data_IF_240222034376
#
_entry.id   IF_240222034376
#
_cell.length_a   1.000
_cell.length_b   1.000
_cell.length_c   1.000
_cell.angle_alpha   90.00
_cell.angle_beta   90.00
_cell.angle_gamma   90.00
#
_symmetry.space_group_name_H-M   'P 1'
#
loop_
_entity.id
_entity.type
_entity.pdbx_description
1 polymer ?
#
# COMPACT_ATOMS: atom_id res chain seq x y z
N UNK A 1 -14.59 1.26 11.15
CA UNK A 1 -12.99 1.27 10.66
C UNK A 1 -13.27 0.79 9.38
N UNK A 2 -12.37 0.98 8.44
CA UNK A 2 -11.93 0.05 6.89
C UNK A 2 -11.27 -0.75 6.93
N UNK A 3 -9.86 -0.47 8.25
CA UNK A 3 -8.97 -1.84 8.28
C UNK A 3 -8.44 -1.53 9.81
N UNK A 4 -8.24 -2.91 10.24
CA UNK A 4 -8.50 -3.03 12.18
C UNK A 4 -7.44 -4.03 11.91
N UNK A 5 -5.97 -3.95 12.94
CA UNK A 5 -4.95 -4.73 12.75
C UNK A 5 -4.66 -5.08 14.50
N UNK A 6 -4.75 -6.24 15.34
CA UNK A 6 -5.15 -6.53 16.54
C UNK A 6 -3.65 -7.35 17.02
N UNK A 7 -2.58 -6.64 17.45
CA UNK A 7 -1.56 -7.24 17.66
C UNK A 7 -0.87 -8.60 16.83
N UNK A 8 -1.08 -8.25 15.54
CA UNK A 8 -0.30 -8.64 14.07
C UNK A 8 0.93 -9.56 14.34
N UNK A 9 0.95 -10.50 13.71
CA UNK A 9 2.28 -10.83 14.00
C UNK A 9 2.59 -12.09 12.95
N UNK A 10 3.46 -12.12 11.61
CA UNK A 10 4.20 -13.09 11.03
C UNK A 10 5.48 -13.15 10.87
N UNK A 11 6.04 -13.99 11.68
CA UNK A 11 7.30 -14.87 11.96
C UNK A 11 7.70 -15.65 11.25
N UNK A 12 8.90 -15.76 10.24
CA UNK A 12 9.57 -16.59 9.42
C UNK A 12 10.49 -17.29 10.26
N UNK A 13 11.17 -18.83 9.94
CA UNK A 13 11.59 -19.78 10.31
C UNK A 13 13.10 -19.02 10.99
N UNK A 14 13.65 -17.68 10.15
CA UNK A 14 14.68 -17.30 10.36
C UNK A 14 14.62 -16.28 11.45
N UNK A 15 13.17 -15.98 12.21
CA UNK A 15 12.91 -15.00 12.81
C UNK A 15 12.91 -13.45 12.25
N UNK A 16 12.88 -13.50 10.79
CA UNK A 16 12.40 -12.25 10.29
C UNK A 16 10.76 -12.17 10.32
N UNK A 17 10.29 -10.75 10.06
CA UNK A 17 9.32 -10.82 9.74
C UNK A 17 8.42 -9.49 10.28
N UNK A 18 7.26 -9.81 10.93
CA UNK A 18 6.26 -8.32 11.52
C UNK A 18 5.87 -8.89 12.94
N UNK A 19 6.30 -7.79 14.28
CA UNK A 19 5.70 -8.50 15.62
C UNK A 19 4.89 -7.43 16.07
N UNK A 20 3.73 -7.44 16.76
CA UNK A 20 2.86 -7.09 17.01
C UNK A 20 2.23 -5.73 16.25
N UNK A 21 2.36 -5.76 15.43
CA UNK A 21 1.30 -4.85 14.45
C UNK A 21 -0.13 -4.31 14.67
N UNK A 22 0.26 -3.48 15.51
CA UNK A 22 -1.79 -2.57 15.59
C UNK A 22 -1.88 -1.69 15.18
N UNK A 23 -2.45 -1.61 14.76
CA UNK A 23 -3.25 0.21 14.02
C UNK A 23 -4.44 -0.09 12.97
N UNK A 24 -5.93 1.31 13.32
CA UNK A 24 -6.28 1.05 12.34
C UNK A 24 -6.59 2.35 11.30
N UNK A 25 -7.29 2.05 10.29
CA UNK A 25 -7.99 3.10 9.44
C UNK A 25 -9.07 3.16 9.27
N UNK A 26 -9.50 4.79 8.91
CA UNK A 26 -11.14 5.16 8.79
C UNK A 26 -10.98 5.62 7.10
N UNK A 27 -12.41 5.74 6.25
CA UNK A 27 -12.78 5.84 5.58
C UNK A 27 -11.81 7.42 4.85
N UNK A 28 -11.18 7.57 3.88
CA UNK A 28 -10.46 9.13 3.74
C UNK A 28 -9.42 8.97 3.96
N UNK A 29 -8.53 7.74 5.15
CA UNK A 29 -7.24 8.23 5.36
C UNK A 29 -6.31 7.57 4.58
N UNK A 30 -5.06 7.76 4.93
CA UNK A 30 -3.96 7.35 4.17
C UNK A 30 -2.85 7.55 5.35
N UNK A 31 -2.55 5.93 5.16
CA UNK A 31 -1.59 5.75 6.22
C UNK A 31 -0.40 5.20 5.22
N UNK A 32 0.86 5.99 5.61
CA UNK A 32 2.14 5.57 5.35
C UNK A 32 3.00 4.70 5.87
N UNK A 33 3.37 3.55 5.69
CA UNK A 33 4.12 2.60 6.26
C UNK A 33 5.61 2.70 5.80
N UNK A 34 6.46 3.31 6.71
CA UNK A 34 7.42 3.67 6.75
C UNK A 34 8.49 2.98 7.39
N UNK A 35 9.74 2.68 6.72
CA UNK A 35 10.54 1.75 7.20
C UNK A 35 11.81 1.26 6.16
N UNK A 36 13.09 0.92 6.63
CA UNK A 36 14.01 0.40 6.02
C UNK A 36 13.60 -1.21 5.18
N UNK A 37 14.57 -1.48 4.14
CA UNK A 37 14.17 -3.07 3.22
C UNK A 37 14.19 -3.85 4.65
N UNK A 38 12.96 -5.07 4.23
CA UNK A 38 13.21 -6.38 5.44
C UNK A 38 12.55 -5.51 6.66
N UNK A 39 12.23 -4.14 7.09
CA UNK A 39 11.76 -4.12 8.40
C UNK A 39 9.88 -4.36 8.55
N UNK A 40 10.09 -5.51 7.55
CA UNK A 40 8.38 -6.14 8.22
C UNK A 40 6.85 -5.51 7.30
N UNK A 41 7.60 -4.08 6.22
CA UNK A 41 6.36 -3.76 5.83
C UNK A 41 5.36 -4.59 4.46
N UNK A 42 6.07 -4.87 3.51
CA UNK A 42 5.51 -5.55 2.81
C UNK A 42 5.15 -7.26 3.29
N UNK A 43 5.33 -7.77 4.73
CA UNK A 43 5.12 -9.17 5.27
C UNK A 43 3.62 -8.53 5.78
N UNK A 44 3.34 -7.50 6.64
CA UNK A 44 2.37 -6.69 7.01
C UNK A 44 1.43 -6.79 6.18
N UNK A 45 1.72 -6.21 4.87
CA UNK A 45 0.81 -6.01 3.89
C UNK A 45 0.24 -7.26 3.47
N UNK A 46 1.27 -8.57 3.12
CA UNK A 46 0.78 -9.63 2.75
C UNK A 46 -0.11 -10.30 3.59
N UNK A 47 -0.01 -9.88 5.22
CA UNK A 47 -0.74 -10.65 5.98
C UNK A 47 -2.57 -10.11 5.64
N UNK A 48 -2.14 -9.16 5.82
CA UNK A 48 -3.71 -8.01 5.25
C UNK A 48 -4.24 -8.09 3.89
N UNK A 49 -3.66 -8.26 2.96
CA UNK A 49 -3.99 -9.03 1.60
C UNK A 49 -4.72 -10.79 1.63
N UNK A 50 -4.47 -11.12 2.96
CA UNK A 50 -4.84 -12.31 3.06
C UNK A 50 -3.35 -13.31 1.61
N UNK A 51 -2.64 -13.33 1.57
CA UNK A 51 -1.44 -14.09 0.66
C UNK A 51 -0.66 -14.45 1.91
N UNK A 52 -0.65 -13.66 3.09
CA UNK A 52 0.16 -15.19 4.24
C UNK A 52 -0.78 -15.12 5.42
N UNK A 53 -0.67 -16.33 5.95
CA UNK A 53 -1.18 -16.47 7.47
C UNK A 53 -0.46 -15.63 8.47
N UNK A 54 -1.24 -15.06 9.22
CA UNK A 54 -0.60 -14.34 10.74
C UNK A 54 -0.02 -15.69 11.34
N UNK A 55 0.67 -15.44 11.99
CA UNK A 55 1.43 -16.56 13.40
C UNK A 55 0.30 -16.59 14.14
N UNK A 56 0.15 -15.10 14.68
CA UNK A 56 -1.33 -14.18 15.66
C UNK A 56 -1.72 -13.45 15.63
N UNK A 57 -2.66 -12.89 16.32
CA UNK A 57 -3.29 -11.56 16.09
C UNK A 57 -4.25 -12.05 15.03
N UNK A 58 -4.71 -10.42 14.80
CA UNK A 58 -5.68 -10.38 13.38
C UNK A 58 -5.58 -9.29 12.68
N UNK A 59 -6.11 -9.19 11.37
CA UNK A 59 -6.71 -8.30 10.58
C UNK A 59 -8.04 -8.27 10.06
N UNK A 60 -8.75 -6.99 10.19
CA UNK A 60 -10.19 -7.04 9.61
C UNK A 60 -10.09 -5.74 8.91
N UNK A 61 -10.90 -5.94 7.72
CA UNK A 61 -11.23 -5.43 6.18
C UNK A 61 -12.94 -5.25 6.75
N UNK A 62 -13.57 -4.00 6.47
CA UNK A 62 -14.93 -3.59 6.47
C UNK A 62 -15.55 -4.61 7.60
N UNK A 63 -14.73 -5.12 8.66
CA UNK A 63 -15.60 -6.14 10.35
C UNK A 63 -14.84 -6.93 9.15
N UNK A 64 -14.70 -7.41 8.35
CA UNK A 64 -14.34 -9.33 8.16
C UNK A 64 -13.20 -9.54 8.23
N UNK A 65 -12.83 -10.83 9.48
CA UNK A 65 -11.66 -11.31 9.39
C UNK A 65 -11.01 -11.58 8.54
N UNK A 66 -9.83 -11.07 8.01
CA UNK A 66 -8.94 -11.26 6.27
C UNK A 66 -8.97 -12.94 6.42
N UNK A 67 -8.58 -13.89 7.61
CA UNK A 67 -8.02 -15.52 7.59
C UNK A 67 -9.86 -16.15 7.60
N UNK A 68 -10.90 -15.45 8.26
CA UNK A 68 -12.17 -16.42 8.21
C UNK A 68 -13.12 -15.92 7.10
N UNK A 69 -13.29 -15.28 7.14
CA UNK A 69 -13.88 -14.30 6.12
C UNK A 69 -13.42 -13.61 4.76
N UNK A 70 -12.08 -13.98 4.04
CA UNK A 70 -11.25 -14.12 3.30
C UNK A 70 -11.92 -13.58 1.91
N UNK A 71 -12.91 -14.06 1.40
CA UNK A 71 -13.57 -13.49 -0.05
C UNK A 71 -14.09 -12.21 0.47
N UNK A 72 -15.13 -12.61 1.35
CA UNK A 72 -15.89 -11.05 1.77
C UNK A 72 -14.46 -10.07 1.87
N UNK A 73 -13.57 -9.95 2.50
CA UNK A 73 -12.52 -8.82 2.86
C UNK A 73 -11.72 -8.39 1.99
N UNK A 74 -11.54 -9.43 0.74
CA UNK A 74 -10.94 -9.03 -0.75
C UNK A 74 -11.71 -8.50 -1.56
N UNK A 75 -13.25 -8.57 -0.91
CA UNK A 75 -14.45 -8.13 -2.42
C UNK A 75 -14.18 -6.58 -1.96
N UNK A 76 -13.87 -5.90 -1.03
CA UNK A 76 -13.44 -4.41 -0.46
C UNK A 76 -12.18 -4.10 -0.56
N UNK A 77 -10.70 -4.97 -0.82
CA UNK A 77 -9.66 -4.66 -1.26
C UNK A 77 -9.68 -4.14 -2.60
N UNK A 78 -8.41 -3.21 -2.91
CA UNK A 78 -7.70 -3.77 -4.23
C UNK A 78 -6.17 -3.27 -3.99
N UNK A 79 -5.23 -4.08 -3.86
CA UNK A 79 -3.90 -4.39 -3.77
C UNK A 79 -3.18 -4.18 -5.38
N UNK A 80 -1.96 -3.99 -4.76
CA UNK A 80 -0.99 -3.56 -5.49
C UNK A 80 0.59 -4.20 -4.64
N UNK A 81 1.32 -4.89 -4.48
CA UNK A 81 2.06 -5.48 -3.72
C UNK A 81 2.66 -6.25 -4.21
N UNK A 82 4.12 -6.01 -4.67
CA UNK A 82 5.26 -6.73 -5.00
C UNK A 82 4.96 -5.55 -6.46
N UNK A 83 5.36 -6.63 -7.63
CA UNK A 83 5.07 -6.43 -9.12
C UNK A 83 3.85 -6.93 -9.58
N UNK A 84 2.96 -6.05 -10.43
CA UNK A 84 2.13 -6.32 -10.95
C UNK A 84 1.93 -7.41 -11.50
N UNK A 85 1.07 -8.19 -11.44
CA UNK A 85 1.05 -9.58 -11.78
C UNK A 85 -0.05 -9.52 -13.21
N UNK A 86 0.53 -9.14 -14.82
CA UNK A 86 0.20 -9.36 -15.49
C UNK A 86 0.63 -10.46 -16.55
N UNK A 87 -0.89 -10.54 -17.23
CA UNK A 87 -0.05 -11.60 -18.35
C UNK A 87 -0.11 -10.91 -19.82
N UNK A 88 1.01 -10.86 -19.79
CA UNK A 88 2.12 -10.37 -20.67
C UNK A 88 2.03 -10.22 -22.50
N UNK A 89 1.06 -11.64 -22.86
CA UNK A 89 0.61 -11.76 -23.77
C UNK A 89 -0.97 -10.96 -24.44
N UNK A 90 -1.39 -10.50 -22.93
CA UNK A 90 -2.98 -10.12 -23.36
C UNK A 90 -2.12 -8.23 -23.24
N UNK A 91 -3.15 -7.82 -23.71
CA UNK A 91 -3.65 -6.09 -23.56
C UNK A 91 -4.12 -5.96 -21.99
N UNK A 92 -3.49 -4.70 -21.71
CA UNK A 92 -3.84 -3.71 -20.73
C UNK A 92 -5.29 -3.71 -20.30
N UNK A 93 -6.24 -4.01 -21.60
CA UNK A 93 -7.59 -3.98 -21.36
C UNK A 93 -8.08 -5.31 -21.24
N UNK A 94 -7.36 -6.19 -21.89
CA UNK A 94 -7.71 -7.79 -21.64
C UNK A 94 -7.62 -8.29 -20.07
N UNK A 95 -6.52 -7.67 -19.86
CA UNK A 95 -6.08 -7.77 -18.46
C UNK A 95 -6.96 -7.48 -17.32
N UNK A 96 -7.21 -5.88 -17.51
CA UNK A 96 -8.75 -5.43 -16.87
C UNK A 96 -9.50 -6.05 -16.87
N UNK A 97 -10.03 -6.75 -18.23
CA UNK A 97 -11.35 -7.55 -18.40
C UNK A 97 -11.69 -8.49 -17.89
N UNK A 98 -10.27 -9.52 -17.34
CA UNK A 98 -10.04 -10.75 -17.16
C UNK A 98 -10.66 -10.28 -15.54
N UNK A 99 -9.59 -9.62 -14.55
CA UNK A 99 -10.01 -8.99 -13.43
C UNK A 99 -11.40 -8.77 -13.25
N UNK A 100 -12.06 -7.89 -14.03
CA UNK A 100 -13.41 -7.81 -13.55
C UNK A 100 -14.27 -8.86 -13.66
N UNK A 101 -13.93 -10.03 -14.19
CA UNK A 101 -14.94 -11.20 -13.93
C UNK A 101 -15.17 -11.92 -12.89
N UNK A 102 -14.56 -10.93 -11.60
CA UNK A 102 -14.71 -11.53 -10.13
C UNK A 102 -15.51 -10.76 -9.51
N UNK A 103 -16.09 -9.63 -10.37
CA UNK A 103 -16.95 -8.67 -9.27
C UNK A 103 -18.01 -8.12 -10.56
N UNK A 104 -19.27 -8.33 -9.51
CA UNK A 104 -20.41 -8.05 -10.57
C UNK A 104 -20.78 -7.19 -10.78
N UNK A 105 -19.86 -5.81 -10.50
CA UNK A 105 -20.40 -4.50 -10.53
C UNK A 105 -19.52 -3.98 -11.82
N UNK A 106 -18.67 -4.40 -12.32
CA UNK A 106 -17.29 -3.91 -13.02
C UNK A 106 -17.82 -4.38 -14.50
N UNK A 107 -18.33 -3.35 -15.05
CA UNK A 107 -18.73 -3.09 -16.46
C UNK A 107 -17.58 -2.54 -17.63
N UNK A 108 -17.52 -2.40 -18.94
CA UNK A 108 -16.40 -2.27 -19.49
C UNK A 108 -15.92 -0.63 -19.42
N UNK A 109 -17.39 0.17 -19.04
CA UNK A 109 -17.55 1.37 -18.68
C UNK A 109 -16.47 1.92 -17.53
N UNK A 110 -16.27 0.93 -16.69
CA UNK A 110 -16.11 0.86 -15.44
C UNK A 110 -14.42 0.92 -15.77
N UNK A 111 -13.85 -0.35 -16.79
CA UNK A 111 -12.14 -0.63 -17.39
C UNK A 111 -11.86 0.75 -17.79
N UNK A 112 -12.80 1.34 -19.33
CA UNK A 112 -12.11 2.74 -19.82
C UNK A 112 -11.78 3.62 -18.58
N UNK A 113 -12.79 3.75 -17.89
CA UNK A 113 -12.66 5.11 -16.47
C UNK A 113 -11.34 4.72 -15.97
N UNK A 114 -10.76 3.80 -15.38
CA UNK A 114 -9.75 3.29 -14.34
C UNK A 114 -8.58 3.26 -15.62
N UNK A 115 -8.89 2.92 -16.64
CA UNK A 115 -7.87 3.11 -18.14
C UNK A 115 -7.65 4.51 -18.10
N UNK A 116 -8.18 4.63 -18.16
CA UNK A 116 -7.81 6.73 -18.02
C UNK A 116 -7.29 7.06 -16.85
N UNK A 117 -7.82 7.04 -15.82
CA UNK A 117 -7.60 7.40 -14.64
C UNK A 117 -6.07 7.17 -14.47
N UNK A 118 -5.52 6.14 -14.76
CA UNK A 118 -4.33 5.90 -14.95
C UNK A 118 -3.20 6.03 -16.25
N UNK A 119 -4.13 7.03 -17.38
CA UNK A 119 -3.33 7.41 -18.06
C UNK A 119 -2.41 6.52 -19.11
N UNK A 120 -3.90 5.10 -19.18
CA UNK A 120 -3.48 4.10 -19.80
C UNK A 120 -4.24 3.91 -20.93
N UNK A 121 -5.67 4.99 -21.51
CA UNK A 121 -6.10 4.34 -22.41
C UNK A 121 -6.01 4.85 -23.91
N UNK A 122 -4.40 5.32 -23.95
CA UNK A 122 -3.96 4.75 -25.10
C UNK A 122 -3.38 3.98 -25.86
N UNK A 123 -2.83 3.21 -24.22
CA UNK A 123 -2.16 2.18 -24.63
C UNK A 123 -3.07 0.93 -24.77
N UNK A 124 -4.36 1.38 -24.68
CA UNK A 124 -5.42 -0.30 -24.16
C UNK A 124 -5.42 -1.18 -25.09
N UNK A 125 -4.72 -1.32 -26.23
CA UNK A 125 -4.76 -2.39 -27.66
C UNK A 125 -3.52 -2.45 -27.44
N UNK A 126 -2.15 -2.52 -26.43
CA UNK A 126 -1.37 -2.43 -27.10
C UNK A 126 -0.60 -4.20 -25.79
N UNK A 127 0.11 -5.08 -26.20
CA UNK A 127 0.10 -5.58 -24.90
C UNK A 127 1.31 -5.35 -23.88
N UNK A 128 1.16 -5.88 -22.87
CA UNK A 128 2.40 -5.47 -21.87
C UNK A 128 3.25 -5.78 -22.28
N UNK A 129 3.41 -7.15 -23.00
CA UNK A 129 4.86 -7.42 -23.28
C UNK A 129 5.83 -6.13 -23.74
N UNK A 130 5.48 -5.22 -24.19
CA UNK A 130 5.81 -4.08 -24.68
C UNK A 130 6.05 -2.78 -23.74
N UNK A 131 5.63 -3.18 -22.68
CA UNK A 131 5.24 -2.04 -21.38
C UNK A 131 7.00 -1.67 -21.00
N UNK A 132 6.62 -0.39 -20.89
CA UNK A 132 7.78 -0.09 -19.71
C UNK A 132 7.40 -0.18 -18.29
N UNK A 133 8.01 -0.39 -17.33
CA UNK A 133 8.32 -0.54 -16.16
C UNK A 133 6.96 0.18 -15.62
N UNK A 134 6.91 1.85 -16.01
CA UNK A 134 5.98 2.75 -15.50
C UNK A 134 4.79 2.29 -16.05
N UNK A 135 4.69 1.64 -16.97
CA UNK A 135 3.28 1.57 -17.64
C UNK A 135 2.88 0.23 -17.28
N UNK A 136 3.90 -0.74 -16.60
CA UNK A 136 3.25 -1.88 -15.80
C UNK A 136 2.77 -1.30 -14.74
N UNK A 137 3.40 -0.72 -14.05
CA UNK A 137 2.87 0.16 -12.31
C UNK A 137 1.29 0.54 -12.82
N UNK A 138 1.31 1.66 -13.63
CA UNK A 138 -0.10 2.21 -13.60
C UNK A 138 -0.98 1.12 -14.47
N UNK A 139 -0.85 -0.14 -15.09
CA UNK A 139 -1.72 -1.39 -15.68
C UNK A 139 -1.52 -2.16 -13.74
N UNK A 140 -1.09 -1.83 -13.43
CA UNK A 140 -1.21 -2.80 -11.76
C UNK A 140 -1.68 -1.49 -10.88
N UNK A 141 -1.88 -0.51 -11.01
CA UNK A 141 -2.61 0.35 -10.54
C UNK A 141 -3.79 0.43 -10.86
N UNK A 142 -4.48 0.36 -12.42
CA UNK A 142 -5.96 0.32 -12.95
C UNK A 142 -6.50 -0.85 -11.91
N UNK A 143 -5.43 -2.03 -12.25
CA UNK A 143 -5.89 -3.20 -11.67
C UNK A 143 -6.50 -3.19 -10.19
N UNK A 144 -6.38 -2.48 -9.74
CA UNK A 144 -6.15 -2.31 -7.92
C UNK A 144 -7.50 -1.12 -7.83
N UNK A 145 -7.45 -0.66 -8.61
CA UNK A 145 -8.56 0.65 -8.50
C UNK A 145 -10.27 -0.32 -9.05
N UNK A 146 -9.72 -1.14 -9.94
CA UNK A 146 -10.43 -1.95 -10.94
C UNK A 146 -12.38 -2.03 -10.06
N UNK A 147 -12.31 -2.51 -8.68
CA UNK A 147 -13.42 -2.72 -8.12
C UNK A 147 -14.35 -1.43 -7.06
N UNK A 148 -13.20 -0.61 -7.42
CA UNK A 148 -13.45 0.70 -6.36
C UNK A 148 -13.56 0.29 -5.05
N UNK A 149 -12.62 -0.05 -4.63
CA UNK A 149 -12.19 -0.43 -3.21
C UNK A 149 -12.06 0.27 -1.97
N UNK A 150 -12.91 -0.49 -0.78
CA UNK A 150 -12.97 0.93 0.09
C UNK A 150 -11.69 0.51 1.06
N UNK A 151 -10.45 -0.63 0.52
CA UNK A 151 -8.81 -0.72 1.10
C UNK A 151 -8.43 -0.40 -0.01
N UNK A 152 -7.11 0.39 -0.17
CA UNK A 152 -5.87 0.57 -0.81
C UNK A 152 -4.90 0.30 -0.60
N UNK A 153 -4.14 -1.08 -1.04
CA UNK A 153 -3.05 -1.11 -0.15
C UNK A 153 -1.81 -0.98 -1.45
N UNK A 154 -0.72 -0.57 -1.26
CA UNK A 154 0.27 -0.33 -2.33
C UNK A 154 1.40 -0.28 -1.77
N UNK A 155 2.08 -1.35 -2.01
CA UNK A 155 3.60 -1.61 -1.34
C UNK A 155 4.48 -1.03 -2.22
N UNK A 156 5.22 -0.38 -2.17
CA UNK A 156 6.35 0.43 -2.65
C UNK A 156 5.71 1.20 -4.13
N UNK A 157 4.70 1.59 -4.54
CA UNK A 157 4.24 2.11 -5.96
C UNK A 157 4.63 3.11 -6.60
N UNK A 158 5.89 3.76 -6.15
CA UNK A 158 6.63 4.45 -6.72
C UNK A 158 8.02 4.06 -6.82
N UNK A 159 8.20 2.72 -6.55
CA UNK A 159 10.06 1.93 -6.68
C UNK A 159 10.21 2.35 -8.08
N UNK A 160 11.69 2.63 -8.41
CA UNK A 160 11.64 2.33 -10.32
C UNK A 160 10.95 3.75 -11.12
N UNK A 161 10.54 3.72 -10.58
CA UNK A 161 9.60 5.31 -11.26
C UNK A 161 10.12 6.39 -11.50
N UNK A 162 10.43 7.31 -12.62
CA UNK A 162 10.38 9.01 -12.56
C UNK A 162 9.71 10.01 -11.88
N UNK A 163 10.31 11.16 -11.82
CA UNK A 163 9.57 11.72 -10.94
C UNK A 163 8.07 12.00 -11.52
N UNK A 164 7.46 12.04 -13.00
CA UNK A 164 6.67 12.17 -13.38
C UNK A 164 5.71 10.83 -12.87
N UNK A 165 6.47 9.65 -12.66
CA UNK A 165 5.76 8.64 -12.35
C UNK A 165 5.42 8.52 -10.89
N UNK A 166 6.12 9.44 -9.67
CA UNK A 166 6.27 9.44 -8.35
C UNK A 166 4.94 10.15 -8.55
N UNK A 167 4.79 11.75 -8.92
CA UNK A 167 3.82 12.96 -8.52
C UNK A 167 2.56 12.01 -9.13
N UNK A 168 2.31 10.92 -10.28
CA UNK A 168 1.16 10.55 -10.72
C UNK A 168 0.97 9.48 -9.45
N UNK A 169 1.46 8.73 -8.81
CA UNK A 169 1.13 7.86 -7.98
C UNK A 169 0.72 8.43 -6.78
N UNK A 170 0.94 9.65 -6.43
CA UNK A 170 0.49 10.40 -5.17
C UNK A 170 -1.28 11.43 -5.69
N UNK A 171 -1.03 11.38 -6.50
CA UNK A 171 -2.72 12.18 -7.47
C UNK A 171 -3.51 10.86 -6.95
N UNK A 172 -3.32 9.80 -7.62
CA UNK A 172 -3.72 8.42 -7.74
C UNK A 172 -4.06 8.09 -5.78
N UNK A 173 -2.90 8.27 -5.16
CA UNK A 173 -3.50 7.98 -3.68
C UNK A 173 -4.42 9.02 -3.10
N UNK A 174 -4.26 10.69 -3.06
CA UNK A 174 -5.30 11.18 -3.05
C UNK A 174 -6.96 11.25 -3.10
N UNK A 175 -6.64 11.36 -5.20
CA UNK A 175 -7.97 10.68 -5.57
C UNK A 175 -9.11 9.53 -5.24
N UNK A 176 -8.06 8.69 -4.25
CA UNK A 176 -8.77 7.37 -3.93
C UNK A 176 -9.48 8.31 -2.21
N UNK A 177 -8.72 8.89 -1.55
CA UNK A 177 -8.71 9.07 -0.35
C UNK A 177 -9.67 9.90 -0.26
N UNK A 178 -9.54 11.50 -1.22
CA UNK A 178 -11.28 12.06 -1.72
C UNK A 178 -12.56 11.23 -1.63
N UNK A 179 -12.53 10.04 -2.42
CA UNK A 179 -13.41 9.65 -2.84
C UNK A 179 -13.97 8.66 -1.48
N UNK A 180 -13.05 8.83 -0.58
CA UNK A 180 -13.33 7.83 0.86
C UNK A 180 -12.72 6.38 1.21
N UNK A 181 -12.38 5.56 -0.15
CA UNK A 181 -11.05 4.95 0.11
C UNK A 181 -9.96 4.83 1.44
N UNK A 182 -9.80 4.09 2.68
CA UNK A 182 -8.97 3.86 2.97
C UNK A 182 -7.75 4.17 2.04
N UNK A 183 -6.28 3.75 2.31
CA UNK A 183 -5.41 3.77 1.80
C UNK A 183 -4.07 3.53 2.92
N UNK A 184 -3.59 1.86 2.45
CA UNK A 184 -2.35 1.96 3.28
C UNK A 184 -1.13 1.72 1.99
N UNK A 185 -0.23 2.79 2.09
CA UNK A 185 1.01 2.64 1.23
C UNK A 185 2.02 2.70 1.86
N UNK A 186 3.12 2.06 1.42
CA UNK A 186 4.56 1.41 2.29
C UNK A 186 5.58 2.56 0.95
N UNK A 187 6.57 2.39 1.76
CA UNK A 187 7.84 3.28 1.28
C UNK A 187 8.90 3.19 2.15
N UNK A 188 10.49 2.70 1.40
CA UNK A 188 11.41 3.40 2.52
C UNK A 188 12.20 4.75 2.36
N UNK A 189 11.20 5.50 1.50
CA UNK A 189 11.46 7.11 1.56
C UNK A 189 10.75 8.03 2.35
N UNK A 190 11.19 8.61 3.12
CA UNK A 190 10.52 9.55 4.04
C UNK A 190 9.82 10.37 3.33
N UNK A 191 10.08 10.97 2.16
CA UNK A 191 9.83 12.24 1.42
C UNK A 191 8.59 11.90 0.91
N UNK A 192 8.18 10.18 0.31
CA UNK A 192 7.16 10.04 -0.13
C UNK A 192 6.38 10.20 0.33
N UNK A 193 5.80 9.17 1.73
CA UNK A 193 5.22 9.25 2.95
C UNK A 193 4.61 10.28 2.90
N UNK A 194 5.43 11.47 3.44
CA UNK A 194 5.14 13.13 3.59
C UNK A 194 4.45 13.84 2.86
N UNK A 195 4.76 13.28 1.25
CA UNK A 195 3.49 14.38 0.03
C UNK A 195 2.28 13.75 0.17
N UNK A 196 2.14 12.82 0.50
CA UNK A 196 0.63 11.99 0.25
C UNK A 196 -0.13 11.24 2.11
N UNK A 197 0.53 10.88 2.59
CA UNK A 197 0.10 10.28 3.65
C UNK A 197 -0.78 11.64 4.64
N UNK A 198 -1.97 11.57 5.65
CA UNK A 198 -2.57 11.88 6.46
C UNK A 198 -1.58 11.40 7.77
N UNK A 199 -1.05 10.00 7.76
CA UNK A 199 -0.78 9.33 9.09
C UNK A 199 0.48 8.65 8.82
N UNK A 200 1.57 8.69 9.59
CA UNK A 200 2.67 7.92 9.20
C UNK A 200 2.63 6.82 10.55
N UNK A 201 3.17 5.43 10.22
CA UNK A 201 3.30 4.01 10.55
C UNK A 201 5.14 3.91 10.84
N UNK A 202 5.84 3.77 11.35
CA UNK A 202 7.24 3.53 11.85
C UNK A 202 7.40 2.26 12.00
N UNK A 203 8.10 1.55 11.50
CA UNK A 203 8.15 0.08 11.38
C UNK A 203 9.43 -0.34 11.17
N UNK A 204 10.29 -0.85 11.86
CA UNK A 204 11.80 -1.41 12.50
C UNK A 204 12.08 -2.23 12.38
N UNK A 205 12.82 -3.38 12.38
CA UNK A 205 13.10 -4.16 12.98
C UNK A 205 12.22 -5.45 13.13
N UNK A 206 11.27 -5.07 12.38
CA UNK A 206 10.13 -5.80 12.22
C UNK A 206 8.71 -5.44 13.04
N UNK A 207 8.71 -4.58 13.78
CA UNK A 207 8.39 -3.80 15.76
C UNK A 207 7.16 -2.71 14.69
N UNK A 208 6.32 -2.25 15.41
CA UNK A 208 5.83 -0.97 15.44
C UNK A 208 5.97 -0.10 16.17
N UNK A 209 6.67 1.17 15.73
CA UNK A 209 7.67 1.80 16.82
C UNK A 209 6.02 2.53 17.47
N UNK A 210 5.49 3.09 16.11
CA UNK A 210 4.82 4.27 16.52
C UNK A 210 3.25 4.53 15.20
N UNK A 211 2.63 5.24 15.34
CA UNK A 211 1.37 5.94 14.61
C UNK A 211 1.68 6.97 14.84
N UNK A 212 1.38 7.64 14.07
CA UNK A 212 0.92 9.61 14.39
C UNK A 212 0.19 9.72 13.25
N UNK A 213 -0.61 11.06 13.06
CA UNK A 213 -0.67 11.98 12.61
C UNK A 213 0.32 12.80 11.94
N UNK A 214 0.25 13.19 10.35
CA UNK A 214 1.49 13.81 9.89
C UNK A 214 1.56 15.30 10.35
N UNK A 215 0.48 15.83 10.76
CA UNK A 215 0.38 17.65 11.45
C UNK A 215 0.97 17.58 13.07
N UNK A 216 1.21 15.98 13.96
CA UNK A 216 1.82 15.89 14.87
C UNK A 216 3.29 15.83 14.74
N UNK A 217 3.57 15.05 13.58
CA UNK A 217 5.28 14.98 13.16
C UNK A 217 5.39 15.78 12.85
N UNK A 218 5.33 16.77 12.25
CA UNK A 218 5.76 18.21 11.46
C UNK A 218 5.87 18.85 12.56
N UNK A 219 4.62 19.36 13.89
CA UNK A 219 4.87 19.69 14.93
C UNK A 219 6.14 20.27 15.93
N UNK A 220 6.20 18.48 15.62
CA UNK A 220 7.72 18.16 16.45
C UNK A 220 8.95 18.07 15.67
N UNK A 221 8.81 17.86 14.61
CA UNK A 221 9.96 17.41 13.71
C UNK A 221 10.01 18.02 12.42
N UNK A 222 11.70 18.67 11.81
CA UNK A 222 11.52 19.67 10.58
C UNK A 222 10.94 18.73 9.41
N UNK A 223 11.08 17.15 9.33
CA UNK A 223 10.54 16.76 8.27
C UNK A 223 10.52 14.92 8.76
N UNK A 224 9.29 14.49 8.19
CA UNK A 224 9.05 12.98 8.81
C UNK A 224 10.07 11.69 8.45
N UNK A 225 11.53 12.47 8.17
CA UNK A 225 12.65 11.58 7.95
C UNK A 225 13.30 11.86 9.52
N UNK A 226 13.56 13.24 9.75
CA UNK A 226 14.19 13.54 11.27
C UNK A 226 13.17 13.10 12.51
N UNK A 227 11.91 12.94 12.00
CA UNK A 227 10.64 11.80 12.87
C UNK A 227 11.24 10.63 13.04
N UNK A 228 11.60 10.12 12.23
CA UNK A 228 11.74 8.33 12.11
C UNK A 228 13.00 8.24 12.80
N UNK A 229 14.47 8.94 12.24
CA UNK A 229 15.40 8.67 12.86
C UNK A 229 15.31 8.79 14.36
N UNK A 230 14.75 10.01 15.07
CA UNK A 230 14.46 10.07 15.95
C UNK A 230 13.71 9.00 17.25
N UNK A 231 12.96 8.41 16.36
CA UNK A 231 11.62 7.29 16.89
C UNK A 231 13.22 5.91 16.62
N UNK A 232 13.68 5.87 15.78
CA UNK A 232 14.99 4.68 16.01
C UNK A 232 16.12 5.36 16.90
N UNK A 233 16.38 6.22 16.96
CA UNK A 233 17.49 6.14 18.32
C UNK A 233 16.68 5.97 19.72
N UNK A 234 15.65 6.47 19.86
CA UNK A 234 14.76 6.12 21.56
C UNK A 234 14.76 4.26 21.48
N UNK A 235 14.36 4.15 19.96
CA UNK A 235 14.45 2.19 20.28
C UNK A 235 15.60 1.74 20.74
N UNK A 236 17.22 2.34 20.10
CA UNK A 236 18.02 1.89 20.44
C UNK A 236 18.64 2.17 22.03
N UNK A 237 18.26 2.78 22.61
CA UNK A 237 19.07 3.35 23.77
C UNK A 237 19.52 4.36 23.61
N UNK A 238 19.08 5.71 22.42
CA UNK A 238 19.58 6.54 22.61
C UNK A 238 20.89 7.08 22.02
N UNK A 239 21.78 6.02 21.72
CA UNK A 239 23.04 6.38 21.05
C UNK A 239 22.84 6.36 19.19
N UNK A 240 22.43 7.72 18.54
CA UNK A 240 22.63 7.66 17.36
C UNK A 240 24.00 8.60 17.57
N UNK A 241 25.09 8.35 17.44
CA UNK A 241 26.51 9.39 16.91
C UNK A 241 25.96 9.49 15.50
N UNK A 242 25.53 10.48 15.11
CA UNK A 242 25.80 11.44 14.13
C UNK A 242 27.32 10.96 13.63
N UNK A 243 27.79 10.66 13.07
CA UNK A 243 29.29 10.37 12.35
C UNK A 243 29.40 11.91 11.60
N UNK A 244 29.88 12.74 12.18
CA UNK A 244 30.17 13.73 10.76
C UNK A 244 31.13 13.78 9.87
#
# INVERSE_FOLDING_TARGET
>A
MVLELDNLTKLFKNGRGAEDISFALAPGEVLGLLGPNGSGKTTTMKVIAGLLQPSRGSAHICGFDVTKHHEQAMRHTGCLIEAPALYEHMTAYQNLKLAARFYKDVDSARIDEVLRLVEMDKYRKDKVSSFSLGMRQRTGLALALLSNPELLILDEPANGLDIEGMVYVREVVKNAADKGAAVLISSHLAHEIEQCATKAAIIYGGKLLCVESMDVILAHSPSLEDYFLAQVAKMRGGELRVES
#
